data_IF_728696336931
#
_entry.id   IF_728696336931
#
_cell.length_a   1.000
_cell.length_b   1.000
_cell.length_c   1.000
_cell.angle_alpha   90.00
_cell.angle_beta   90.00
_cell.angle_gamma   90.00
#
_symmetry.space_group_name_H-M   'P 1'
#
loop_
_entity.id
_entity.type
_entity.pdbx_description
1 polymer ?
#
# COMPACT_ATOMS: atom_id res chain seq x y z
N UNK A 1 20.13 19.54 48.03
CA UNK A 1 18.81 18.65 47.34
C UNK A 1 19.63 18.43 45.80
N UNK A 2 18.67 17.33 45.22
CA UNK A 2 19.62 17.01 44.29
C UNK A 2 19.06 17.28 42.97
N UNK A 3 20.45 17.28 42.09
CA UNK A 3 20.29 17.10 40.52
C UNK A 3 21.25 16.14 39.89
N UNK A 4 20.29 14.72 40.17
CA UNK A 4 21.38 14.08 39.04
C UNK A 4 21.32 14.13 37.63
N UNK A 5 22.01 14.19 37.14
CA UNK A 5 22.46 14.17 35.63
C UNK A 5 21.84 12.26 35.42
N UNK A 6 21.77 12.19 34.09
CA UNK A 6 21.25 10.73 33.94
C UNK A 6 21.96 10.49 32.02
N UNK A 7 22.84 10.44 31.71
CA UNK A 7 23.21 10.56 30.09
C UNK A 7 22.38 9.49 29.72
N UNK A 8 22.33 10.10 28.36
CA UNK A 8 21.47 9.27 27.03
C UNK A 8 22.69 8.03 26.88
N UNK A 9 22.40 7.03 27.21
CA UNK A 9 23.16 5.54 26.50
C UNK A 9 23.08 5.82 25.10
N UNK A 10 23.81 6.59 23.99
CA UNK A 10 23.75 6.19 23.02
C UNK A 10 24.67 5.01 22.66
N UNK A 11 23.86 3.82 22.31
CA UNK A 11 24.94 2.77 21.62
C UNK A 11 24.35 1.88 20.24
N UNK A 12 24.24 3.27 19.43
CA UNK A 12 24.55 2.58 18.12
C UNK A 12 25.26 1.70 17.76
N UNK A 13 24.48 0.37 17.73
CA UNK A 13 25.66 -0.89 16.43
C UNK A 13 25.80 0.01 15.63
N UNK A 14 26.82 0.06 15.07
CA UNK A 14 27.48 0.34 13.81
C UNK A 14 26.96 -0.56 13.00
N UNK A 15 25.82 -0.41 11.91
CA UNK A 15 25.49 -1.10 10.92
C UNK A 15 26.96 -1.15 10.29
N UNK A 16 27.07 -2.38 10.09
CA UNK A 16 28.55 -2.65 9.32
C UNK A 16 28.26 -2.12 7.77
N UNK A 17 28.76 -1.28 7.20
CA UNK A 17 28.83 -0.85 6.28
C UNK A 17 29.29 -2.26 4.92
N UNK A 18 28.29 -3.19 4.42
CA UNK A 18 28.87 -3.96 3.30
C UNK A 18 28.40 -3.02 2.03
N UNK A 19 30.37 -2.28 1.66
CA UNK A 19 30.27 -2.22 0.51
C UNK A 19 29.98 -3.87 -0.58
N UNK A 20 29.23 -4.11 -0.93
CA UNK A 20 29.09 -4.87 -1.44
C UNK A 20 28.70 -4.33 -3.19
N UNK A 21 29.58 -4.39 -4.16
CA UNK A 21 29.26 -4.01 -5.32
C UNK A 21 28.17 -4.62 -6.22
N UNK A 22 27.88 -5.86 -5.84
CA UNK A 22 26.56 -6.66 -5.86
C UNK A 22 25.00 -5.99 -5.57
N UNK A 23 25.40 -5.50 -4.32
CA UNK A 23 23.56 -4.56 -4.33
C UNK A 23 23.58 -3.49 -5.42
N UNK A 24 24.21 -3.07 -6.42
CA UNK A 24 24.18 -2.36 -6.91
C UNK A 24 23.74 -2.58 -8.38
N UNK A 25 24.07 -3.92 -8.64
CA UNK A 25 23.63 -5.38 -9.91
C UNK A 25 22.22 -5.15 -10.24
N UNK A 26 21.28 -4.91 -9.20
CA UNK A 26 19.92 -4.56 -9.34
C UNK A 26 19.15 -3.65 -9.87
N UNK A 27 19.96 -2.35 -9.77
CA UNK A 27 19.61 -0.96 -9.96
C UNK A 27 19.92 -0.50 -11.69
N UNK A 28 20.04 -1.81 -12.25
CA UNK A 28 20.27 -0.94 -13.52
C UNK A 28 18.91 -0.23 -14.08
N UNK A 29 18.56 1.11 -13.83
CA UNK A 29 17.32 1.60 -14.12
C UNK A 29 17.31 1.65 -15.32
N UNK A 30 15.90 0.83 -16.14
CA UNK A 30 14.84 1.16 -17.07
C UNK A 30 14.61 2.12 -17.04
N UNK A 31 15.19 3.51 -16.91
CA UNK A 31 15.03 4.78 -17.09
C UNK A 31 16.15 5.10 -18.24
N UNK A 32 15.51 5.76 -19.63
CA UNK A 32 16.68 6.07 -20.57
C UNK A 32 17.75 7.32 -20.57
N UNK A 33 17.64 8.03 -19.33
CA UNK A 33 18.35 8.73 -18.82
C UNK A 33 19.76 7.93 -17.91
N UNK A 34 21.14 8.79 -17.88
CA UNK A 34 22.39 9.08 -17.51
C UNK A 34 21.71 9.48 -15.66
N UNK A 35 21.48 8.67 -15.02
CA UNK A 35 21.46 9.14 -13.49
C UNK A 35 23.18 9.69 -12.73
N UNK A 36 22.97 11.17 -12.32
CA UNK A 36 24.24 11.52 -11.54
C UNK A 36 24.65 11.07 -10.34
N UNK A 37 26.47 10.78 -10.31
CA UNK A 37 26.74 9.95 -8.82
C UNK A 37 25.74 10.66 -7.52
N UNK A 38 25.99 10.00 -6.47
CA UNK A 38 25.43 10.46 -5.35
C UNK A 38 25.64 11.57 -5.13
N UNK A 39 27.01 11.97 -4.65
CA UNK A 39 27.56 13.52 -4.17
C UNK A 39 27.52 14.16 -5.02
N UNK A 40 26.86 14.63 -5.97
CA UNK A 40 26.71 15.51 -7.42
C UNK A 40 24.95 15.86 -7.29
N UNK A 41 24.13 15.03 -6.75
CA UNK A 41 23.05 15.42 -6.59
C UNK A 41 22.46 16.66 -5.44
N UNK A 42 21.36 17.16 -5.50
CA UNK A 42 20.82 18.08 -5.02
C UNK A 42 20.18 16.92 -3.70
N UNK A 43 19.45 17.97 -2.73
CA UNK A 43 18.56 17.40 -1.73
C UNK A 43 17.60 16.97 -2.35
N UNK A 44 16.80 15.95 -1.92
CA UNK A 44 15.92 14.79 -2.40
C UNK A 44 14.80 15.73 -2.54
N UNK A 45 14.37 16.60 -1.85
CA UNK A 45 13.24 17.92 -2.51
C UNK A 45 13.33 18.30 -3.03
N UNK A 46 14.18 18.62 -4.55
CA UNK A 46 14.05 19.06 -5.52
C UNK A 46 13.80 18.13 -6.61
N UNK A 47 14.03 16.96 -6.17
CA UNK A 47 13.62 15.50 -7.18
C UNK A 47 12.26 15.75 -7.95
N UNK A 48 11.97 15.65 -8.82
CA UNK A 48 11.24 15.56 -9.68
C UNK A 48 9.82 14.33 -9.27
N UNK A 49 8.86 14.79 -8.94
CA UNK A 49 7.29 14.56 -8.74
C UNK A 49 6.30 14.14 -10.04
N UNK A 50 6.30 12.96 -10.16
CA UNK A 50 5.06 13.26 -11.41
C UNK A 50 3.48 13.90 -9.97
N UNK A 51 3.02 14.45 -11.00
CA UNK A 51 1.81 14.96 -10.37
C UNK A 51 0.75 14.38 -10.71
N UNK A 52 0.73 13.43 -11.36
CA UNK A 52 -0.63 12.27 -11.38
C UNK A 52 -0.49 11.13 -10.79
N UNK A 53 0.69 11.08 -10.53
CA UNK A 53 0.95 8.95 -9.94
C UNK A 53 1.56 9.36 -8.46
N UNK A 54 2.59 10.83 -8.60
CA UNK A 54 3.04 10.43 -7.49
C UNK A 54 4.30 10.08 -6.74
N UNK A 55 4.72 9.49 -7.59
CA UNK A 55 6.04 8.66 -7.90
C UNK A 55 7.18 9.83 -7.88
N UNK A 56 8.17 10.16 -7.67
CA UNK A 56 9.69 10.24 -7.23
C UNK A 56 10.55 10.02 -8.17
N UNK A 57 11.73 10.60 -8.60
CA UNK A 57 12.18 10.04 -9.84
C UNK A 57 13.56 10.43 -9.42
N UNK A 58 14.64 10.25 -9.76
CA UNK A 58 16.17 10.29 -9.80
C UNK A 58 16.45 11.65 -10.81
N UNK A 59 15.87 12.22 -10.63
CA UNK A 59 16.06 13.70 -11.73
C UNK A 59 15.70 15.05 -10.95
N UNK A 60 16.15 16.05 -11.58
CA UNK A 60 15.88 17.70 -11.16
C UNK A 60 15.41 18.05 -12.34
N UNK A 61 15.74 17.62 -13.70
CA UNK A 61 15.69 18.68 -14.68
C UNK A 61 14.11 18.31 -15.82
N UNK A 62 13.72 18.47 -16.06
CA UNK A 62 12.53 18.31 -17.24
C UNK A 62 13.03 17.67 -18.57
N UNK A 63 14.21 18.94 -19.01
CA UNK A 63 15.01 18.89 -20.16
C UNK A 63 15.78 16.59 -20.22
N UNK A 64 15.51 16.05 -18.83
CA UNK A 64 16.02 14.68 -19.33
C UNK A 64 14.79 13.71 -18.36
N UNK A 65 14.17 14.19 -17.72
CA UNK A 65 12.94 13.31 -17.23
C UNK A 65 11.67 13.75 -18.31
N UNK A 66 11.45 13.60 -19.27
CA UNK A 66 10.48 14.01 -20.31
C UNK A 66 9.36 13.59 -20.33
N UNK A 67 8.96 12.06 -19.67
CA UNK A 67 7.90 11.31 -19.28
C UNK A 67 8.29 10.31 -18.12
N UNK A 68 7.12 10.57 -17.55
CA UNK A 68 6.76 9.44 -16.31
C UNK A 68 6.41 7.95 -16.94
N UNK A 69 7.80 7.23 -16.86
CA UNK A 69 7.06 5.51 -16.95
C UNK A 69 5.89 5.00 -16.44
N UNK A 70 5.55 5.53 -14.96
CA UNK A 70 4.66 4.88 -13.90
C UNK A 70 3.22 5.34 -14.65
N UNK A 71 3.33 6.79 -15.54
CA UNK A 71 2.26 6.52 -16.15
C UNK A 71 1.98 6.23 -17.52
N UNK A 72 3.10 5.77 -17.87
CA UNK A 72 2.82 5.18 -19.00
C UNK A 72 2.60 3.69 -19.31
N UNK A 73 3.00 3.82 -17.94
CA UNK A 73 2.48 1.54 -17.56
C UNK A 73 1.22 1.90 -17.80
N UNK A 74 1.00 0.72 -18.76
CA UNK A 74 -0.99 0.20 -18.92
C UNK A 74 -1.65 -0.08 -17.63
N UNK A 75 -1.40 0.27 -16.74
CA UNK A 75 -2.19 -0.06 -15.54
C UNK A 75 -2.50 1.31 -14.97
N UNK A 76 -2.00 2.28 -15.39
CA UNK A 76 -1.83 4.22 -15.26
C UNK A 76 -2.47 4.54 -16.43
N UNK A 77 -2.43 5.45 -16.32
CA UNK A 77 -2.60 6.95 -17.57
C UNK A 77 -2.11 8.15 -17.51
N UNK A 78 -1.76 8.57 -18.84
CA UNK A 78 -1.88 10.04 -18.90
C UNK A 78 -2.38 10.58 -18.80
N UNK A 79 -2.92 11.87 -17.86
CA UNK A 79 -3.85 12.78 -17.78
C UNK A 79 -4.13 13.32 -19.11
N UNK A 80 -5.25 14.01 -19.41
CA UNK A 80 -5.72 14.80 -20.28
C UNK A 80 -5.11 15.87 -20.20
N UNK A 81 -4.51 16.51 -19.04
CA UNK A 81 -3.17 17.96 -19.34
C UNK A 81 -2.16 17.58 -19.70
N UNK A 82 -1.79 15.90 -19.99
CA UNK A 82 -0.24 15.12 -20.65
C UNK A 82 0.39 15.31 -19.16
N UNK A 83 1.42 14.83 -19.06
CA UNK A 83 2.26 14.56 -17.92
C UNK A 83 2.74 15.79 -17.59
N UNK A 84 2.63 15.72 -15.63
CA UNK A 84 3.94 16.97 -15.47
C UNK A 84 3.87 17.02 -14.17
N UNK A 85 5.41 17.75 -13.85
CA UNK A 85 5.89 16.81 -12.33
C UNK A 85 5.84 18.27 -11.43
N UNK A 86 6.40 18.19 -10.19
CA UNK A 86 6.64 18.90 -9.13
C UNK A 86 7.52 18.46 -8.40
N UNK A 87 8.23 19.23 -7.01
CA UNK A 87 9.09 18.69 -6.01
C UNK A 87 7.90 18.88 -4.74
N UNK A 88 8.95 18.15 -4.23
CA UNK A 88 8.83 18.00 -2.39
C UNK A 88 8.95 19.74 -1.65
N UNK A 89 10.11 20.24 -2.24
CA UNK A 89 10.05 22.14 -1.86
C UNK A 89 9.22 22.73 -2.53
N UNK A 90 8.70 22.44 -3.76
CA UNK A 90 7.49 23.08 -4.51
C UNK A 90 6.25 22.77 -3.46
N UNK A 91 5.93 21.64 -3.09
CA UNK A 91 4.72 21.16 -2.81
C UNK A 91 4.52 21.67 -1.53
N UNK A 92 5.69 21.76 -0.88
CA UNK A 92 5.87 22.53 0.52
C UNK A 92 5.83 24.67 0.83
N UNK A 93 6.67 25.18 -0.17
CA UNK A 93 6.21 26.15 -0.42
C UNK A 93 4.75 27.17 -0.36
N UNK A 94 4.34 25.95 -1.37
CA UNK A 94 3.10 26.51 -1.83
C UNK A 94 2.23 26.56 -0.52
N UNK A 95 2.17 25.56 0.50
CA UNK A 95 1.37 25.91 1.80
C UNK A 95 0.18 25.50 1.58
N UNK A 96 -0.45 24.61 0.32
CA UNK A 96 -1.55 23.93 -0.22
C UNK A 96 -1.87 22.76 0.90
N UNK A 97 -0.81 21.84 0.77
CA UNK A 97 -1.29 20.17 1.06
C UNK A 97 -0.80 20.36 2.81
N UNK A 98 -1.93 19.22 2.85
CA UNK A 98 -1.25 19.21 4.62
C UNK A 98 -1.82 17.62 4.43
N UNK A 99 -1.10 16.82 4.95
CA UNK A 99 -1.26 15.75 5.50
C UNK A 99 -2.39 15.64 6.95
N UNK A 100 -3.43 14.94 6.89
CA UNK A 100 -4.36 14.69 7.95
C UNK A 100 -4.25 13.03 8.17
N UNK A 101 -5.08 13.18 9.20
CA UNK A 101 -5.12 11.70 9.87
C UNK A 101 -6.38 11.51 10.94
N UNK A 102 -6.54 9.85 11.11
CA UNK A 102 -7.98 9.75 11.63
C UNK A 102 -7.75 8.37 12.48
N UNK A 103 -8.29 7.88 13.44
CA UNK A 103 -8.30 6.80 14.24
C UNK A 103 -9.06 5.71 13.81
N UNK A 104 -9.12 4.48 12.95
CA UNK A 104 -9.95 3.68 12.70
C UNK A 104 -11.45 3.88 14.06
N UNK A 105 -12.37 3.71 13.91
CA UNK A 105 -13.33 3.40 14.37
C UNK A 105 -13.11 2.10 15.84
N UNK A 106 -12.94 2.81 16.88
CA UNK A 106 -13.21 1.72 18.44
C UNK A 106 -11.35 0.51 18.00
N UNK A 107 -10.55 1.27 17.35
CA UNK A 107 -9.55 0.62 17.36
C UNK A 107 -7.87 1.53 17.04
N UNK A 108 -7.26 1.93 18.27
CA UNK A 108 -6.93 2.72 18.48
C UNK A 108 -5.13 2.09 17.96
N UNK A 109 -4.58 1.16 17.73
CA UNK A 109 -3.67 0.63 16.66
C UNK A 109 -4.15 0.83 15.59
N UNK A 110 -4.49 1.58 14.87
CA UNK A 110 -4.83 1.60 13.32
C UNK A 110 -5.32 3.48 13.08
N UNK A 111 -4.15 3.96 12.01
CA UNK A 111 -4.50 4.97 11.96
C UNK A 111 -4.55 5.62 10.17
N UNK A 112 -5.58 5.95 10.03
CA UNK A 112 -5.68 6.48 8.44
C UNK A 112 -5.13 7.66 8.44
N UNK A 113 -3.97 8.16 7.45
CA UNK A 113 -3.27 9.28 7.06
C UNK A 113 -3.56 9.44 5.37
N UNK A 114 -3.67 10.69 5.00
CA UNK A 114 -3.80 10.89 3.78
C UNK A 114 -3.83 12.56 3.33
N UNK A 115 -3.20 13.09 2.24
CA UNK A 115 -3.03 14.44 2.00
C UNK A 115 -3.96 15.16 1.60
N UNK A 116 -4.68 16.52 2.22
CA UNK A 116 -5.49 17.48 1.55
C UNK A 116 -4.77 18.48 1.31
N UNK A 117 -5.44 19.15 0.17
CA UNK A 117 -6.54 18.80 -1.36
C UNK A 117 -5.81 17.75 -1.49
N UNK A 118 -6.54 16.88 -2.35
CA UNK A 118 -5.75 15.86 -2.92
C UNK A 118 -5.04 15.77 -3.62
N UNK A 119 -3.62 14.80 -3.42
CA UNK A 119 -2.32 15.14 -4.66
C UNK A 119 -2.10 14.21 -5.25
N UNK A 120 -1.78 13.71 -6.44
CA UNK A 120 -1.85 12.62 -7.06
C UNK A 120 -2.83 11.52 -6.78
N UNK A 121 -2.55 10.61 -6.82
CA UNK A 121 -3.81 9.37 -6.78
C UNK A 121 -4.34 9.48 -5.56
N UNK A 122 -4.09 10.16 -4.63
CA UNK A 122 -4.58 10.54 -3.46
C UNK A 122 -5.23 8.98 -2.45
N UNK A 123 -4.47 8.26 -2.45
CA UNK A 123 -4.29 7.31 -1.66
C UNK A 123 -4.10 7.80 -0.05
N UNK A 124 -4.94 6.83 0.63
CA UNK A 124 -3.83 6.59 2.30
C UNK A 124 -3.07 6.18 2.63
N UNK A 125 -1.98 6.02 3.40
CA UNK A 125 -1.38 5.42 4.11
C UNK A 125 -2.23 4.84 5.55
N UNK A 126 -1.76 3.70 6.12
CA UNK A 126 -2.33 3.20 7.10
C UNK A 126 -0.94 3.01 7.94
N UNK A 127 -1.27 3.57 9.22
CA UNK A 127 -0.44 3.60 10.64
C UNK A 127 -0.83 1.97 11.22
N UNK A 128 0.03 1.17 11.66
CA UNK A 128 -0.29 -0.07 12.39
C UNK A 128 0.41 -0.31 13.60
N UNK A 129 0.04 -0.03 14.80
CA UNK A 129 0.79 0.27 16.15
C UNK A 129 1.34 -1.22 16.21
N UNK A 130 2.33 -2.10 16.62
CA UNK A 130 2.63 -2.88 17.07
C UNK A 130 3.34 -3.11 18.57
N UNK A 131 3.55 -3.93 19.65
CA UNK A 131 4.23 -3.76 20.82
C UNK A 131 5.61 -3.44 20.14
N UNK A 132 6.25 -3.89 18.94
CA UNK A 132 7.41 -3.80 18.54
C UNK A 132 8.07 -2.66 17.94
N UNK A 133 6.73 -1.21 17.49
CA UNK A 133 7.00 -0.30 16.61
C UNK A 133 5.99 -0.05 15.85
N UNK A 134 5.78 1.27 15.21
CA UNK A 134 4.72 1.33 14.65
C UNK A 134 5.13 1.13 13.32
N UNK A 135 4.44 0.32 12.11
CA UNK A 135 4.50 0.27 10.84
C UNK A 135 3.37 0.65 9.82
N UNK A 136 4.00 1.67 8.83
CA UNK A 136 3.67 1.97 7.80
C UNK A 136 2.94 1.66 6.46
N UNK A 137 1.85 1.07 6.33
CA UNK A 137 1.02 0.49 5.39
C UNK A 137 0.79 1.81 3.91
N UNK A 138 1.47 1.10 2.85
CA UNK A 138 1.39 1.87 2.24
C UNK A 138 2.21 3.51 2.00
N UNK A 139 2.56 4.11 1.27
CA UNK A 139 3.09 5.34 1.28
C UNK A 139 2.52 6.59 0.66
N UNK A 140 2.56 7.97 1.05
CA UNK A 140 2.24 9.10 0.44
C UNK A 140 3.32 10.55 -0.46
N UNK A 141 2.99 10.85 -1.18
CA UNK A 141 3.93 11.39 -1.72
C UNK A 141 4.23 13.01 -0.95
N UNK A 142 3.20 13.19 -0.40
CA UNK A 142 3.45 14.16 0.43
C UNK A 142 3.98 14.26 2.01
N UNK A 143 4.96 14.87 2.68
CA UNK A 143 5.18 15.01 3.82
C UNK A 143 5.41 16.20 4.14
N UNK A 144 4.60 16.64 5.09
CA UNK A 144 5.63 18.05 6.14
C UNK A 144 5.77 17.87 7.41
N UNK A 145 6.33 18.84 8.30
CA UNK A 145 6.77 18.42 9.57
C UNK A 145 6.03 18.37 10.70
N UNK A 146 4.66 18.80 10.59
CA UNK A 146 3.32 18.66 11.52
C UNK A 146 3.27 16.92 11.29
N UNK A 147 3.24 16.45 10.18
CA UNK A 147 2.85 14.85 10.13
C UNK A 147 4.38 14.39 11.10
N UNK A 148 5.56 14.57 10.44
CA UNK A 148 6.51 14.02 11.18
C UNK A 148 6.45 14.18 12.67
N UNK A 149 6.66 14.97 12.93
CA UNK A 149 6.00 15.65 14.88
C UNK A 149 5.30 14.65 15.16
N UNK A 150 3.98 14.52 14.77
CA UNK A 150 2.98 13.21 14.86
C UNK A 150 3.33 11.78 15.30
N UNK A 151 3.90 11.64 14.05
CA UNK A 151 4.20 10.04 14.04
C UNK A 151 6.11 9.91 15.30
N UNK A 152 6.60 10.50 15.34
CA UNK A 152 7.25 10.78 16.34
C UNK A 152 6.69 11.01 17.49
N UNK A 153 5.99 11.73 17.77
CA UNK A 153 5.02 11.17 19.27
C UNK A 153 3.98 10.03 19.43
N UNK A 154 4.06 9.42 18.38
CA UNK A 154 3.54 8.29 18.11
C UNK A 154 4.25 7.00 18.62
N UNK A 155 5.99 7.18 18.89
CA UNK A 155 7.21 6.66 18.74
C UNK A 155 7.75 6.06 17.56
N UNK A 156 7.24 6.51 17.09
CA UNK A 156 8.24 6.76 15.03
C UNK A 156 7.85 5.87 14.25
N UNK A 157 8.63 5.53 13.19
CA UNK A 157 8.24 4.10 12.30
C UNK A 157 9.55 3.05 12.30
N UNK A 158 8.66 1.89 12.80
CA UNK A 158 9.96 0.54 12.37
C UNK A 158 10.27 0.61 11.26
N UNK A 159 9.18 0.15 10.55
CA UNK A 159 9.11 -0.01 9.19
C UNK A 159 7.72 0.44 8.22
N UNK A 160 8.58 0.64 7.10
CA UNK A 160 7.31 0.83 6.09
C UNK A 160 6.87 0.13 4.53
N UNK A 161 5.78 -0.47 4.91
CA UNK A 161 5.53 -1.49 4.19
C UNK A 161 4.51 -1.25 2.62
N UNK A 162 5.18 -1.36 1.41
CA UNK A 162 4.47 -0.92 0.31
C UNK A 162 3.42 -1.67 -0.89
N UNK A 163 2.41 -1.76 -0.79
CA UNK A 163 1.81 -3.05 -1.42
C UNK A 163 2.22 -3.03 -3.15
N UNK A 164 2.29 -2.13 -4.01
CA UNK A 164 2.87 -2.26 -5.24
C UNK A 164 3.41 -0.85 -5.91
N UNK A 165 3.77 -0.49 -6.87
CA UNK A 165 4.44 0.40 -7.64
C UNK A 165 3.60 1.79 -7.62
N UNK A 166 2.77 2.09 -7.44
CA UNK A 166 1.86 3.02 -7.61
C UNK A 166 1.62 3.89 -6.18
N UNK A 167 2.21 2.98 -4.81
CA UNK A 167 2.23 3.77 -3.74
C UNK A 167 3.61 3.94 -3.47
N UNK A 168 4.42 3.71 -4.12
CA UNK A 168 5.85 3.89 -3.89
C UNK A 168 6.56 5.26 -3.58
N UNK A 169 5.51 6.00 -4.39
CA UNK A 169 5.65 7.86 -3.97
C UNK A 169 6.78 8.39 -3.67
N UNK A 170 7.19 8.92 -2.25
CA UNK A 170 8.25 9.56 -1.76
C UNK A 170 9.18 8.50 -0.61
N UNK A 171 8.64 7.26 -0.96
CA UNK A 171 9.21 5.83 0.07
C UNK A 171 10.78 6.13 0.79
N UNK A 172 11.54 6.72 -0.21
CA UNK A 172 12.80 6.88 0.06
C UNK A 172 12.99 8.00 1.09
N UNK A 173 12.53 9.32 1.15
CA UNK A 173 12.52 10.61 1.97
C UNK A 173 11.68 10.01 3.54
N UNK A 174 10.80 9.53 3.41
CA UNK A 174 9.94 8.37 4.57
C UNK A 174 11.21 7.77 5.47
N UNK A 175 11.65 6.88 4.62
CA UNK A 175 12.54 6.06 5.53
C UNK A 175 13.89 6.57 5.96
N UNK A 176 13.88 7.67 4.98
CA UNK A 176 15.47 8.78 5.37
C UNK A 176 14.88 9.32 6.83
N UNK A 177 13.92 10.08 7.23
CA UNK A 177 13.42 10.78 8.12
C UNK A 177 12.86 10.30 9.03
N UNK A 178 12.08 8.64 9.28
CA UNK A 178 12.13 8.06 10.20
C UNK A 178 12.79 6.96 10.28
N UNK A 179 14.02 6.90 10.08
CA UNK A 179 15.06 6.20 9.53
C UNK A 179 15.01 4.57 9.91
N UNK A 180 13.83 4.11 9.09
CA UNK A 180 13.12 2.82 9.22
C UNK A 180 13.53 2.01 7.94
N UNK A 181 13.05 0.97 7.77
CA UNK A 181 13.41 -0.15 6.41
C UNK A 181 12.28 -0.41 5.89
N UNK A 182 11.80 0.10 4.35
CA UNK A 182 10.56 0.11 3.02
C UNK A 182 10.85 -1.28 2.76
N UNK A 183 9.76 -2.02 3.23
CA UNK A 183 9.65 -3.50 2.77
C UNK A 183 8.72 -3.21 1.28
N UNK A 184 9.24 -4.26 0.26
CA UNK A 184 8.82 -4.29 -1.21
C UNK A 184 8.51 -5.49 -1.42
N UNK A 185 7.97 -5.78 -2.40
CA UNK A 185 7.94 -7.14 -3.18
C UNK A 185 8.98 -7.35 -4.17
N UNK A 186 9.47 -8.54 -4.11
CA UNK A 186 10.89 -8.66 -5.18
C UNK A 186 10.35 -8.74 -6.72
N UNK A 187 9.21 -8.98 -7.11
CA UNK A 187 9.30 -9.00 -8.50
C UNK A 187 8.81 -7.72 -9.08
N UNK A 188 8.30 -6.54 -8.15
CA UNK A 188 7.76 -5.15 -8.50
C UNK A 188 9.35 -4.06 -8.74
N UNK A 189 10.32 -5.10 -8.38
CA UNK A 189 11.57 -4.39 -8.02
C UNK A 189 11.83 -3.11 -9.39
N UNK A 190 11.47 -4.40 -10.87
CA UNK A 190 11.86 -3.45 -12.27
C UNK A 190 11.04 -1.83 -11.99
N UNK A 191 9.67 -1.71 -11.45
CA UNK A 191 9.18 0.06 -11.23
C UNK A 191 9.84 0.63 -10.04
N UNK A 192 10.89 0.34 -9.72
CA UNK A 192 11.81 1.72 -8.57
C UNK A 192 11.68 2.67 -9.90
N UNK A 193 11.95 4.01 -9.18
CA UNK A 193 12.29 4.88 -9.98
C UNK A 193 13.45 5.79 -9.39
N UNK A 194 13.74 5.51 -8.07
CA UNK A 194 15.37 5.87 -7.16
C UNK A 194 15.57 4.88 -6.64
N UNK A 195 17.67 5.69 -7.10
CA UNK A 195 18.37 4.67 -6.60
C UNK A 195 18.43 4.81 -4.89
N UNK A 196 18.58 3.64 -4.05
CA UNK A 196 18.85 3.79 -2.57
C UNK A 196 20.11 3.36 -2.72
N UNK A 197 20.77 4.34 -3.18
CA UNK A 197 22.17 5.04 -2.93
C UNK A 197 23.50 4.36 -2.04
N UNK A 198 22.26 4.22 -1.09
CA UNK A 198 23.26 4.07 0.14
C UNK A 198 23.05 2.59 0.41
N UNK A 199 22.09 1.83 -0.39
CA UNK A 199 21.60 0.15 -0.27
C UNK A 199 21.33 -0.29 1.17
N UNK A 200 20.59 0.91 2.09
CA UNK A 200 19.92 0.58 3.35
C UNK A 200 18.15 0.65 3.38
N UNK A 201 17.70 1.06 2.79
CA UNK A 201 16.45 1.61 2.88
C UNK A 201 15.07 0.32 2.56
N UNK A 202 15.86 -0.26 1.79
CA UNK A 202 14.98 -1.29 0.82
C UNK A 202 15.56 -2.74 1.35
N UNK A 203 14.50 -3.30 1.59
CA UNK A 203 14.52 -4.76 1.83
C UNK A 203 12.90 -5.03 0.84
N UNK A 204 13.04 -6.33 0.21
CA UNK A 204 12.24 -7.41 -0.54
C UNK A 204 11.56 -8.52 0.58
N UNK A 205 10.49 -8.69 0.11
CA UNK A 205 9.74 -9.48 0.06
C UNK A 205 9.47 -10.78 -0.67
N UNK A 206 9.89 -11.82 -0.95
CA UNK A 206 10.50 -13.26 -2.05
C UNK A 206 9.08 -13.85 -1.73
N UNK A 207 9.07 -14.46 -0.69
CA UNK A 207 7.94 -15.37 -0.16
C UNK A 207 6.35 -15.14 -0.55
N UNK A 208 5.19 -16.00 -0.44
CA UNK A 208 3.89 -16.14 -0.56
C UNK A 208 3.30 -14.92 0.65
N UNK A 209 3.87 -15.58 1.59
CA UNK A 209 3.46 -14.95 2.75
C UNK A 209 4.46 -15.11 3.67
N UNK A 210 4.96 -13.76 4.22
CA UNK A 210 6.10 -13.53 4.97
C UNK A 210 5.34 -12.47 6.29
N UNK A 211 5.90 -12.88 7.64
CA UNK A 211 5.60 -12.28 8.71
C UNK A 211 6.21 -10.92 9.05
N UNK A 212 6.02 -9.84 9.01
CA UNK A 212 6.77 -8.80 9.83
C UNK A 212 7.73 -9.18 11.07
N UNK A 213 9.19 -8.77 10.86
CA UNK A 213 10.33 -9.20 12.20
C UNK A 213 10.36 -7.43 12.25
N UNK A 214 10.32 -7.03 14.02
CA UNK A 214 11.15 -6.05 13.93
C UNK A 214 11.92 -6.49 14.94
N UNK A 215 13.05 -6.34 14.65
CA UNK A 215 14.80 -6.72 15.33
C UNK A 215 14.43 -8.42 16.26
N UNK A 216 14.09 -9.17 15.07
CA UNK A 216 14.74 -10.47 15.58
C UNK A 216 12.79 -11.15 16.00
N UNK A 217 11.66 -10.13 16.10
CA UNK A 217 10.84 -10.21 17.09
C UNK A 217 9.66 -10.35 15.67
N UNK A 218 8.50 -10.67 15.61
CA UNK A 218 7.30 -11.38 14.71
C UNK A 218 6.38 -10.32 15.38
N UNK A 219 6.19 -9.50 14.67
CA UNK A 219 5.06 -8.60 14.68
C UNK A 219 3.47 -8.60 15.08
N UNK A 220 3.24 -9.83 14.10
CA UNK A 220 1.63 -10.09 14.12
C UNK A 220 1.17 -9.77 12.89
N UNK A 221 1.78 -8.58 12.26
CA UNK A 221 1.77 -7.88 11.14
C UNK A 221 2.07 -8.56 9.15
N UNK A 222 1.46 -9.36 8.98
CA UNK A 222 1.34 -10.35 7.63
C UNK A 222 1.30 -9.53 6.71
N UNK A 223 2.43 -10.12 5.54
CA UNK A 223 2.31 -9.81 4.06
C UNK A 223 1.80 -10.48 3.11
N UNK A 224 1.20 -10.68 2.36
CA UNK A 224 0.56 -11.74 1.64
C UNK A 224 0.45 -11.54 0.02
N UNK A 225 1.60 -12.10 -0.54
CA UNK A 225 1.74 -11.98 -2.42
C UNK A 225 0.58 -12.35 -3.05
N UNK A 226 -0.53 -11.45 -3.41
CA UNK A 226 -1.31 -12.03 -4.26
C UNK A 226 -1.54 -12.12 -5.34
N UNK A 227 -0.16 -11.30 -6.03
CA UNK A 227 -0.13 -10.22 -7.13
C UNK A 227 -1.15 -10.17 -8.09
N UNK A 228 -1.64 -10.34 -9.14
CA UNK A 228 -2.62 -9.69 -9.90
C UNK A 228 -2.37 -8.33 -10.84
N UNK A 229 -2.54 -7.21 -9.66
CA UNK A 229 -2.96 -5.60 -10.11
C UNK A 229 -1.46 -5.22 -10.49
N UNK A 230 -0.46 -6.10 -9.64
CA UNK A 230 1.21 -6.08 -9.97
C UNK A 230 2.11 -7.49 -9.58
N UNK A 231 2.57 -8.02 -10.61
CA UNK A 231 3.24 -9.40 -10.08
C UNK A 231 3.33 -9.58 -8.68
N UNK A 232 3.96 -8.59 -8.10
CA UNK A 232 4.09 -8.43 -6.47
C UNK A 232 3.10 -8.17 -5.55
N UNK A 233 2.01 -7.99 -6.10
CA UNK A 233 1.18 -6.87 -5.29
C UNK A 233 0.54 -7.57 -4.02
N UNK A 234 0.74 -7.06 -3.04
CA UNK A 234 0.85 -7.18 -1.11
C UNK A 234 -0.36 -6.91 -1.07
N UNK A 235 -0.78 -7.28 -0.02
CA UNK A 235 -1.88 -7.33 1.10
C UNK A 235 -1.80 -7.63 2.38
N UNK A 236 -1.93 -6.74 3.30
CA UNK A 236 -1.29 -6.99 4.73
C UNK A 236 -2.62 -7.52 5.60
N UNK A 237 -2.23 -8.50 6.48
CA UNK A 237 -3.25 -8.92 7.55
C UNK A 237 -2.66 -8.50 9.31
N UNK A 238 -3.02 -7.58 9.97
CA UNK A 238 -2.17 -7.35 10.93
C UNK A 238 -4.24 -7.27 11.57
N UNK A 239 -3.96 -7.87 13.50
CA UNK A 239 -5.15 -7.70 14.35
C UNK A 239 -6.30 -7.79 13.77
N UNK A 240 -6.87 -9.25 12.42
CA UNK A 240 -8.17 -9.13 12.12
C UNK A 240 -8.47 -8.74 10.95
N UNK A 241 -8.08 -7.88 10.61
CA UNK A 241 -8.31 -6.61 9.67
C UNK A 241 -7.00 -6.70 8.05
N UNK A 242 -7.73 -6.76 7.18
CA UNK A 242 -6.95 -6.92 5.87
C UNK A 242 -7.03 -5.59 5.38
N UNK A 243 -5.76 -5.18 5.19
CA UNK A 243 -5.03 -3.97 4.48
C UNK A 243 -5.37 -4.22 2.89
N UNK A 244 -6.29 -3.87 2.18
CA UNK A 244 -6.23 -4.48 0.64
C UNK A 244 -5.50 -3.87 -0.64
N UNK A 245 -5.16 -1.83 -0.19
CA UNK A 245 -5.12 -1.39 -1.00
C UNK A 245 -5.54 -1.17 -2.04
N UNK A 246 -5.38 -0.84 -3.43
CA UNK A 246 -5.78 -1.15 -4.36
C UNK A 246 -6.00 -2.38 -5.55
N UNK A 247 -5.23 -3.86 -4.83
CA UNK A 247 -5.67 -5.14 -5.05
C UNK A 247 -6.28 -5.44 -5.12
N UNK A 248 -7.22 -5.06 -4.05
CA UNK A 248 -8.69 -5.52 -4.32
C UNK A 248 -9.34 -4.16 -4.37
N UNK A 249 -10.32 -3.64 -5.10
CA UNK A 249 -11.15 -2.79 -5.30
C UNK A 249 -12.22 -2.44 -4.74
N UNK A 250 -12.73 -2.21 -3.43
CA UNK A 250 -14.07 -2.01 -2.97
C UNK A 250 -14.53 -1.50 -3.93
N UNK A 251 -16.03 -2.26 -4.05
CA UNK A 251 -17.15 -1.70 -4.99
C UNK A 251 -18.09 -0.73 -4.20
N UNK A 252 -18.63 0.29 -4.99
CA UNK A 252 -19.51 1.07 -4.74
C UNK A 252 -20.66 0.06 -3.58
N UNK A 253 -21.11 -0.86 -4.36
CA UNK A 253 -22.31 -2.51 -4.38
C UNK A 253 -21.95 -2.97 -2.52
N UNK A 254 -20.31 -2.65 -1.94
CA UNK A 254 -20.31 -3.23 -1.06
C UNK A 254 -20.45 -1.98 0.19
N UNK A 255 -20.51 -0.89 -0.03
CA UNK A 255 -20.71 -0.03 0.95
C UNK A 255 -22.24 0.23 1.16
N UNK A 256 -22.87 0.20 0.32
CA UNK A 256 -24.52 0.56 0.61
C UNK A 256 -25.58 -0.19 2.06
N UNK A 257 -25.96 0.08 2.39
CA UNK A 257 -26.53 -0.35 3.63
C UNK A 257 -27.60 -0.39 4.07
N UNK A 258 -28.08 -1.73 3.46
CA UNK A 258 -29.51 -2.77 3.73
C UNK A 258 -29.93 -2.50 4.64
N UNK A 259 -29.57 -2.59 5.98
CA UNK A 259 -30.18 -2.22 7.19
C UNK A 259 -30.98 -1.14 7.19
N UNK A 260 -31.10 0.27 6.70
CA UNK A 260 -31.67 1.03 6.28
C UNK A 260 -32.70 1.26 5.31
N UNK A 261 -33.67 1.92 5.47
CA UNK A 261 -34.53 2.41 4.35
C UNK A 261 -35.69 1.94 4.59
N UNK A 262 -36.93 1.87 3.84
CA UNK A 262 -37.96 1.16 3.99
C UNK A 262 -38.86 -0.51 3.96
N UNK A 263 -37.48 -1.08 3.95
CA UNK A 263 -36.94 -2.70 3.63
C UNK A 263 -35.98 -2.99 4.78
N UNK A 264 -35.42 -2.18 5.41
CA UNK A 264 -34.21 -2.10 5.86
C UNK A 264 -34.61 -3.56 7.04
N UNK A 265 -33.21 -4.22 7.26
CA UNK A 265 -33.61 -5.45 8.55
C UNK A 265 -31.79 -6.11 8.31
N UNK A 266 -31.95 -6.99 9.03
CA UNK A 266 -30.65 -7.79 9.62
C UNK A 266 -30.81 -8.50 8.44
N UNK A 267 -29.63 -9.06 6.79
CA UNK A 267 -29.70 -9.71 6.24
C UNK A 267 -30.53 -9.54 5.35
N UNK A 268 -30.73 -8.13 5.05
CA UNK A 268 -31.15 -7.38 3.94
C UNK A 268 -30.53 -7.41 2.47
N UNK A 269 -28.92 -7.79 2.45
CA UNK A 269 -28.01 -7.16 1.44
C UNK A 269 -28.68 -8.90 0.51
N UNK A 270 -29.29 -8.16 -0.70
CA UNK A 270 -30.06 -9.14 -1.77
C UNK A 270 -28.21 -10.01 -2.52
N UNK A 271 -28.23 -11.02 -2.53
CA UNK A 271 -27.57 -12.09 -2.83
C UNK A 271 -27.16 -11.87 -4.46
N UNK A 272 -25.67 -12.07 -4.86
CA UNK A 272 -25.25 -11.67 -6.31
C UNK A 272 -24.87 -10.26 -5.82
N UNK A 273 -25.07 -9.90 -5.20
CA UNK A 273 -24.43 -8.67 -5.03
C UNK A 273 -22.33 -7.94 -4.69
N UNK A 274 -22.04 -7.57 -5.84
CA UNK A 274 -20.96 -7.33 -5.87
C UNK A 274 -20.18 -6.92 -4.86
N UNK A 275 -18.79 -7.04 -3.84
CA UNK A 275 -18.26 -6.42 -2.92
C UNK A 275 -16.90 -5.79 -3.57
N UNK A 276 -16.18 -6.78 -4.27
CA UNK A 276 -15.01 -6.31 -4.89
C UNK A 276 -14.40 -6.77 -6.22
N UNK A 277 -13.87 -5.74 -6.72
CA UNK A 277 -13.41 -5.88 -8.08
C UNK A 277 -11.81 -6.16 -8.00
N UNK A 278 -11.22 -6.91 -9.40
CA UNK A 278 -10.14 -7.45 -9.21
C UNK A 278 -9.70 -7.45 -10.54
N UNK A 279 -8.46 -6.19 -10.53
CA UNK A 279 -8.42 -5.30 -11.73
C UNK A 279 -6.75 -5.41 -12.05
N UNK A 280 -6.42 -5.48 -13.22
CA UNK A 280 -5.51 -5.87 -13.54
C UNK A 280 -4.69 -4.19 -14.16
N UNK A 281 -5.92 -3.34 -14.61
CA UNK A 281 -5.47 -1.91 -14.81
C UNK A 281 -6.68 -0.91 -14.02
N UNK A 282 -7.11 -0.65 -13.03
CA UNK A 282 -8.04 0.21 -12.48
C UNK A 282 -8.84 1.32 -13.11
N UNK A 283 -7.72 2.26 -13.33
CA UNK A 283 -7.97 3.42 -14.49
C UNK A 283 -8.61 2.87 -15.90
N UNK A 284 -7.99 2.56 -16.78
CA UNK A 284 -8.73 1.44 -17.94
C UNK A 284 -9.41 0.03 -17.97
N UNK A 285 -9.86 0.27 -16.47
CA UNK A 285 -11.08 -0.73 -16.47
C UNK A 285 -10.91 -2.20 -16.68
N UNK A 286 -9.43 -2.30 -16.78
CA UNK A 286 -8.98 -3.81 -17.09
C UNK A 286 -9.23 -4.77 -15.96
N UNK A 287 -9.91 -6.00 -16.28
CA UNK A 287 -10.48 -6.71 -14.97
C UNK A 287 -9.27 -7.81 -15.40
N UNK A 288 -8.80 -8.56 -14.20
CA UNK A 288 -7.76 -9.53 -14.14
C UNK A 288 -8.50 -11.09 -14.35
N UNK A 289 -7.46 -11.79 -15.48
CA UNK A 289 -8.01 -13.35 -15.78
C UNK A 289 -8.61 -14.18 -14.80
N UNK A 290 -8.71 -15.04 -15.47
CA UNK A 290 -9.51 -16.62 -14.41
C UNK A 290 -8.39 -16.86 -13.47
N UNK A 291 -7.23 -16.85 -14.37
CA UNK A 291 -5.57 -17.68 -13.08
C UNK A 291 -5.25 -16.83 -12.05
N UNK A 292 -5.67 -15.34 -12.47
CA UNK A 292 -5.15 -14.45 -11.63
C UNK A 292 -6.07 -14.44 -10.63
N UNK A 293 -7.05 -14.11 -10.93
CA UNK A 293 -8.34 -14.26 -9.64
C UNK A 293 -8.06 -15.39 -8.52
N UNK A 294 -8.19 -17.06 -9.48
CA UNK A 294 -8.07 -17.99 -8.64
C UNK A 294 -6.54 -17.89 -7.47
N UNK A 295 -5.52 -17.70 -8.18
CA UNK A 295 -4.07 -17.01 -7.67
C UNK A 295 -4.20 -16.44 -6.49
N UNK A 296 -5.17 -15.65 -6.51
CA UNK A 296 -5.00 -14.39 -5.41
C UNK A 296 -5.82 -15.27 -4.52
N UNK A 297 -7.07 -15.98 -4.61
CA UNK A 297 -7.65 -16.84 -3.77
C UNK A 297 -7.19 -17.76 -2.58
N UNK A 298 -6.30 -18.77 -3.47
CA UNK A 298 -5.49 -19.70 -2.80
C UNK A 298 -4.44 -18.85 -1.83
N UNK A 299 -4.17 -18.05 -1.82
CA UNK A 299 -3.08 -17.00 -0.73
C UNK A 299 -4.39 -16.72 -0.22
N UNK A 300 -5.32 -16.18 -0.08
CA UNK A 300 -6.21 -15.95 1.09
C UNK A 300 -7.20 -16.74 2.08
N UNK A 301 -7.29 -17.73 1.26
CA UNK A 301 -8.20 -18.76 1.76
C UNK A 301 -7.65 -19.54 3.06
N UNK A 302 -6.10 -19.78 3.35
CA UNK A 302 -5.96 -19.84 4.77
C UNK A 302 -6.05 -18.81 5.95
N UNK A 303 -6.54 -17.91 5.56
CA UNK A 303 -6.45 -16.82 6.25
C UNK A 303 -7.65 -16.24 6.85
N UNK A 304 -7.88 -15.83 8.08
CA UNK A 304 -9.04 -15.65 8.90
C UNK A 304 -8.83 -13.92 9.26
N UNK A 305 -10.02 -12.87 8.47
CA UNK A 305 -10.34 -11.23 8.83
C UNK A 305 -11.30 -11.24 9.03
N UNK A 306 -11.61 -10.15 10.09
CA UNK A 306 -13.51 -9.81 10.32
C UNK A 306 -13.64 -7.94 9.22
N UNK A 307 -12.47 -7.92 8.97
CA UNK A 307 -12.89 -6.12 7.80
C UNK A 307 -11.64 -6.62 6.70
N UNK A 308 -12.20 -5.26 5.72
CA UNK A 308 -11.56 -5.32 4.62
C UNK A 308 -10.87 -3.37 4.47
N UNK A 309 -10.13 -3.12 4.26
CA UNK A 309 -9.93 -1.70 4.47
C UNK A 309 -8.37 -0.91 2.95
N UNK A 310 -9.60 -0.50 2.19
CA UNK A 310 -8.69 0.06 0.90
C UNK A 310 -8.12 1.22 0.87
N UNK A 311 -7.21 1.40 -0.32
CA UNK A 311 -6.36 2.20 -0.41
C UNK A 311 -6.99 4.10 -0.07
N UNK A 312 -8.52 3.94 -0.21
CA UNK A 312 -9.13 5.32 0.14
C UNK A 312 -9.83 5.63 0.76
N UNK A 313 -10.40 6.88 1.64
CA UNK A 313 -11.19 6.83 2.76
C UNK A 313 -12.37 6.26 1.98
N UNK A 314 -13.37 5.79 3.53
CA UNK A 314 -14.41 5.42 3.23
C UNK A 314 -14.72 4.49 2.34
N UNK A 315 -13.84 3.32 2.02
CA UNK A 315 -13.89 2.20 1.44
C UNK A 315 -14.08 0.99 2.28
N UNK A 316 -13.38 0.79 3.71
CA UNK A 316 -13.76 0.10 4.65
C UNK A 316 -15.01 -1.08 4.50
N UNK A 317 -14.67 -2.01 4.76
CA UNK A 317 -15.92 -2.78 4.91
C UNK A 317 -15.51 -4.25 6.17
N UNK A 318 -16.39 -4.28 7.08
CA UNK A 318 -16.76 -4.86 7.69
C UNK A 318 -17.85 -6.36 8.33
N UNK A 319 -17.61 -7.09 8.82
CA UNK A 319 -18.29 -8.42 9.16
C UNK A 319 -19.49 -7.76 9.52
N UNK A 320 -20.37 -8.34 9.23
CA UNK A 320 -22.08 -7.60 9.70
C UNK A 320 -22.54 -6.67 9.13
N UNK A 321 -21.46 -5.79 8.75
CA UNK A 321 -21.91 -4.39 8.20
C UNK A 321 -22.89 -4.12 7.13
N UNK A 322 -23.53 -3.21 7.05
CA UNK A 322 -24.52 -3.06 5.56
C UNK A 322 -25.62 -3.74 5.40
N UNK A 323 -26.35 -4.35 6.56
CA UNK A 323 -27.30 -5.47 6.36
C UNK A 323 -27.18 -6.58 5.58
N UNK A 324 -25.66 -7.34 6.06
CA UNK A 324 -25.02 -8.72 5.19
C UNK A 324 -25.06 -9.37 6.24
N UNK A 325 -25.58 -10.90 6.52
CA UNK A 325 -25.00 -11.75 7.20
C UNK A 325 -23.43 -12.42 7.39
N UNK A 326 -22.90 -12.06 5.58
CA UNK A 326 -21.83 -13.02 5.31
C UNK A 326 -20.30 -12.07 5.59
N UNK A 327 -19.90 -12.87 6.38
CA UNK A 327 -18.39 -12.00 6.61
C UNK A 327 -17.42 -11.62 5.15
N UNK A 328 -16.96 -10.69 5.51
CA UNK A 328 -15.96 -10.02 4.51
C UNK A 328 -15.38 -11.16 3.34
N UNK A 329 -14.81 -12.24 3.99
CA UNK A 329 -13.73 -13.26 3.16
C UNK A 329 -15.08 -14.12 2.21
N UNK A 330 -16.02 -14.20 2.53
CA UNK A 330 -17.62 -14.89 1.85
C UNK A 330 -17.72 -13.60 0.52
N UNK A 331 -17.96 -12.53 0.96
CA UNK A 331 -17.98 -11.63 0.26
C UNK A 331 -16.82 -11.32 -0.75
N UNK A 332 -15.56 -11.64 -0.47
CA UNK A 332 -14.49 -11.82 -1.75
C UNK A 332 -14.55 -12.66 -2.39
N UNK A 333 -15.27 -14.42 -1.73
CA UNK A 333 -14.95 -15.28 -2.83
C UNK A 333 -16.14 -14.90 -3.98
N UNK A 334 -17.59 -14.82 -3.21
CA UNK A 334 -18.70 -14.40 -4.09
C UNK A 334 -18.25 -13.24 -5.30
N UNK A 335 -17.44 -12.05 -4.76
CA UNK A 335 -17.39 -11.21 -6.17
C UNK A 335 -16.63 -12.08 -6.63
N UNK A 336 -15.24 -12.73 -6.68
CA UNK A 336 -14.08 -13.30 -7.09
C UNK A 336 -15.20 -14.08 -8.19
N UNK A 337 -16.01 -15.17 -7.67
CA UNK A 337 -17.06 -16.10 -8.47
C UNK A 337 -18.29 -14.89 -9.30
N UNK A 338 -18.57 -13.80 -9.07
CA UNK A 338 -19.38 -13.07 -10.19
C UNK A 338 -18.29 -12.71 -11.62
N UNK A 339 -16.91 -12.07 -10.76
CA UNK A 339 -16.52 -11.67 -12.34
C UNK A 339 -15.89 -12.98 -13.03
N UNK A 340 -15.74 -14.20 -12.36
CA UNK A 340 -15.57 -15.69 -13.43
C UNK A 340 -16.39 -15.75 -14.16
N UNK A 341 -17.52 -15.60 -13.67
CA UNK A 341 -19.07 -15.93 -14.23
C UNK A 341 -19.28 -14.92 -15.46
N UNK A 342 -18.92 -13.69 -15.46
CA UNK A 342 -19.43 -12.77 -15.89
C UNK A 342 -17.98 -12.16 -17.29
N UNK A 343 -16.99 -12.72 -16.89
CA UNK A 343 -16.16 -13.04 -17.58
C UNK A 343 -16.10 -14.53 -19.05
N UNK A 344 -17.15 -14.99 -18.50
CA UNK A 344 -17.81 -16.28 -19.70
C UNK A 344 -17.70 -17.79 -18.88
N UNK A 345 -16.42 -17.77 -17.80
CA UNK A 345 -15.92 -18.68 -17.07
C UNK A 345 -17.00 -19.71 -16.26
N UNK A 346 -18.18 -20.29 -17.10
CA UNK A 346 -19.43 -20.76 -15.79
C UNK A 346 -18.99 -22.29 -15.93
N UNK A 347 -18.27 -22.64 -16.48
CA UNK A 347 -17.99 -24.27 -15.81
C UNK A 347 -16.50 -24.31 -15.19
N UNK A 348 -15.92 -22.99 -14.88
CA UNK A 348 -14.60 -23.13 -14.02
C UNK A 348 -14.00 -23.69 -12.82
N UNK A 349 -13.38 -24.71 -12.55
CA UNK A 349 -13.40 -25.15 -11.07
C UNK A 349 -13.46 -24.10 -9.98
N UNK A 350 -12.62 -23.51 -10.03
CA UNK A 350 -12.66 -22.45 -8.69
C UNK A 350 -14.19 -21.92 -8.73
N UNK A 351 -15.29 -21.71 -9.79
CA UNK A 351 -16.72 -21.63 -9.05
C UNK A 351 -17.37 -23.00 -8.06
N UNK A 352 -16.53 -23.90 -8.09
CA UNK A 352 -17.17 -24.91 -6.76
C UNK A 352 -16.21 -24.68 -5.33
N UNK A 353 -15.61 -23.66 -5.16
CA UNK A 353 -14.38 -23.29 -4.33
C UNK A 353 -16.16 -22.87 -3.14
N UNK A 354 -16.14 -23.02 -1.99
CA UNK A 354 -17.09 -22.29 -0.84
C UNK A 354 -16.60 -22.90 0.32
N UNK A 355 -16.88 -21.69 1.40
CA UNK A 355 -16.62 -21.23 2.67
C UNK A 355 -17.86 -21.94 3.38
N UNK A 356 -17.91 -22.54 4.32
CA UNK A 356 -18.50 -22.73 5.85
C UNK A 356 -18.75 -21.58 6.70
N UNK A 357 -20.31 -21.86 7.55
CA UNK A 357 -20.62 -20.62 8.01
C UNK A 357 -19.73 -19.76 8.82
N UNK A 358 -18.16 -20.11 9.35
CA UNK A 358 -17.65 -19.65 9.65
C UNK A 358 -16.47 -19.36 9.42
N UNK A 359 -16.65 -19.65 7.80
CA UNK A 359 -15.55 -19.01 7.03
C UNK A 359 -14.31 -19.76 6.76
N UNK A 360 -14.49 -21.41 7.04
CA UNK A 360 -13.40 -21.94 6.60
C UNK A 360 -14.03 -22.66 5.52
N UNK A 361 -13.07 -23.77 4.99
CA UNK A 361 -13.61 -24.22 3.84
C UNK A 361 -14.38 -25.80 3.98
N UNK A 362 -15.01 -26.04 3.16
CA UNK A 362 -15.86 -26.80 3.20
C UNK A 362 -15.24 -27.70 2.24
N UNK A 363 -14.70 -28.58 3.04
CA UNK A 363 -13.61 -29.99 1.93
C UNK A 363 -15.02 -30.77 1.36
#
# INVERSE_FOLDING_TARGET
>A
MSTYSTPYSSISTPATIVYDSALHDFEDPFHEYNTPPAYEMPGSEQLLICTACGTQFDAEDRSILTRCRICDDPRQFVPPTGQSFTTLAQLRAGGLYKNKWRKFDNDERFWSIWTEPKFAIGQRAILIKTCFGNVLWDCLTYLDDETVDWIHGLGGLAAIVISHPHYYTTHLDWSEIFDCPVYLSWEDKSWLNRLDRMGKARTFIEGKEEELEIRGEKTGVKMLKLGGHFPGSLVCLAHGRLLIADTLVTTPSALGDWSKGPGGGENSRPDGMNSYAFMWSIPNMIPLNVDEVLGMWEVLKPHNFSSTHGAFMNTDVVDGSNGSEKGVKQRILESMQIQVRRMGWNNHVFLKEKLDKDGNEIL
#
